data_IF_457894132869
#
_entry.id   IF_457894132869
#
_cell.length_a   1.000
_cell.length_b   1.000
_cell.length_c   1.000
_cell.angle_alpha   90.00
_cell.angle_beta   90.00
_cell.angle_gamma   90.00
#
_symmetry.space_group_name_H-M   'P 1'
#
loop_
_entity.id
_entity.type
_entity.pdbx_description
1 polymer ?
#
# COMPACT_ATOMS: atom_id res chain seq x y z
N UNK A 1 -0.88 3.04 8.57
CA UNK A 1 0.23 1.92 9.19
C UNK A 1 1.68 2.19 9.37
N UNK A 2 2.41 3.36 7.60
CA UNK A 2 3.70 3.77 7.91
C UNK A 2 4.19 4.45 9.01
N UNK A 3 3.02 5.31 9.44
CA UNK A 3 3.50 6.13 10.70
C UNK A 3 3.72 5.33 11.59
N UNK A 4 2.51 4.10 12.32
CA UNK A 4 2.85 3.16 13.60
C UNK A 4 3.92 2.62 13.35
N UNK A 5 4.59 1.93 12.10
CA UNK A 5 6.00 1.30 12.11
C UNK A 5 6.99 2.24 12.30
N UNK A 6 7.05 3.37 11.75
CA UNK A 6 7.91 4.31 11.82
C UNK A 6 8.08 4.81 13.36
N UNK A 7 7.12 4.66 14.24
CA UNK A 7 7.53 5.24 15.66
C UNK A 7 7.65 3.62 16.19
N UNK A 8 7.25 2.78 15.95
CA UNK A 8 7.38 1.17 16.17
C UNK A 8 9.09 0.98 16.48
N UNK A 9 10.02 1.33 15.44
CA UNK A 9 10.85 1.02 15.13
C UNK A 9 11.70 2.45 14.89
N UNK A 10 11.52 3.67 15.79
CA UNK A 10 12.22 4.56 16.05
C UNK A 10 12.63 5.40 15.32
N UNK A 11 11.83 5.25 13.88
CA UNK A 11 12.42 5.80 12.81
C UNK A 11 11.71 7.42 12.86
N UNK A 12 12.84 8.61 13.00
CA UNK A 12 12.38 10.18 12.74
C UNK A 12 11.38 10.42 12.38
N UNK A 13 10.49 11.42 12.36
CA UNK A 13 9.09 11.68 12.00
C UNK A 13 9.65 12.05 10.88
N UNK A 14 8.37 12.20 9.45
CA UNK A 14 8.41 12.33 8.43
C UNK A 14 7.49 11.84 7.76
N UNK A 15 7.44 11.82 6.08
CA UNK A 15 6.41 11.49 5.38
C UNK A 15 6.36 10.28 5.00
N UNK A 16 7.31 9.80 4.50
CA UNK A 16 7.74 8.52 4.51
C UNK A 16 9.45 7.92 5.54
N UNK A 17 8.95 6.20 5.70
CA UNK A 17 10.76 6.08 6.27
C UNK A 17 11.57 6.28 5.31
N UNK A 18 13.01 6.28 5.70
CA UNK A 18 13.68 6.19 4.66
C UNK A 18 14.07 4.46 4.30
N UNK A 19 14.51 4.73 2.94
CA UNK A 19 14.25 3.23 2.04
C UNK A 19 15.48 2.01 3.26
N UNK A 20 16.15 2.69 3.88
CA UNK A 20 17.10 2.01 4.50
C UNK A 20 16.46 1.31 6.16
N UNK A 21 15.90 2.60 6.35
CA UNK A 21 15.58 2.27 7.64
C UNK A 21 14.98 0.96 8.12
N UNK A 22 15.11 0.47 9.55
CA UNK A 22 14.61 -0.58 10.37
C UNK A 22 12.99 -0.35 9.98
N UNK A 23 12.01 0.77 10.22
CA UNK A 23 11.07 0.79 10.00
C UNK A 23 10.32 0.75 8.24
N UNK A 24 11.76 0.57 7.36
CA UNK A 24 11.16 0.13 5.81
C UNK A 24 11.42 -1.46 5.86
N UNK A 25 12.83 -2.33 6.41
CA UNK A 25 13.19 -3.44 6.03
C UNK A 25 12.50 -4.26 7.23
N UNK A 26 12.40 -4.23 8.40
CA UNK A 26 12.60 -5.14 9.51
C UNK A 26 10.86 -5.48 9.55
N UNK A 27 10.77 -7.17 9.95
CA UNK A 27 9.42 -7.74 9.93
C UNK A 27 8.93 -7.95 11.79
N UNK A 28 8.24 -8.24 11.62
CA UNK A 28 8.14 -9.08 13.02
C UNK A 28 7.61 -8.42 14.21
N UNK A 29 7.26 -6.73 14.00
CA UNK A 29 6.63 -6.12 15.27
C UNK A 29 4.81 -5.77 15.25
N UNK A 30 4.34 -6.53 14.62
CA UNK A 30 2.87 -6.80 14.41
C UNK A 30 1.94 -6.32 15.41
N UNK A 31 2.19 -6.65 17.05
CA UNK A 31 1.28 -6.60 18.35
C UNK A 31 1.78 -4.87 18.64
N UNK A 32 3.18 -4.23 18.45
CA UNK A 32 3.08 -2.92 18.65
C UNK A 32 2.71 -1.95 16.93
N UNK A 33 2.62 -2.15 15.92
CA UNK A 33 1.95 -2.05 15.09
C UNK A 33 0.70 -1.84 15.13
N UNK A 34 0.30 -2.54 15.28
CA UNK A 34 -1.38 -2.74 15.85
C UNK A 34 -1.54 -2.03 17.40
N UNK A 35 -0.90 -1.65 17.70
CA UNK A 35 -1.46 -0.80 19.14
C UNK A 35 -1.16 0.67 18.81
N UNK A 36 -0.21 1.01 18.31
CA UNK A 36 -0.36 2.31 17.36
C UNK A 36 -1.18 2.56 16.19
N UNK A 37 -1.94 1.90 15.62
CA UNK A 37 -2.85 2.17 14.91
C UNK A 37 -4.16 2.00 15.98
N UNK A 38 -4.31 1.24 16.70
CA UNK A 38 -5.18 0.88 17.50
C UNK A 38 -5.66 2.19 18.35
N UNK A 39 -4.34 3.08 18.79
CA UNK A 39 -4.50 4.22 19.49
C UNK A 39 -5.43 5.25 18.33
N UNK A 40 -4.83 5.24 17.69
CA UNK A 40 -5.03 6.68 16.29
C UNK A 40 -6.68 6.21 16.42
N UNK A 41 -7.42 4.78 16.03
CA UNK A 41 -8.34 4.31 15.90
C UNK A 41 -9.51 4.98 17.20
N UNK A 42 -8.68 4.81 18.56
CA UNK A 42 -9.63 5.36 19.34
C UNK A 42 -9.95 6.85 19.78
N UNK A 43 -8.65 7.72 18.78
CA UNK A 43 -8.97 9.19 19.00
C UNK A 43 -10.13 9.11 17.54
N UNK A 44 -10.99 8.52 17.08
CA UNK A 44 -11.53 9.03 15.86
C UNK A 44 -10.65 8.97 14.25
N UNK A 45 -9.81 8.45 14.37
CA UNK A 45 -9.35 8.43 12.68
C UNK A 45 -10.55 7.24 12.08
N UNK A 46 -10.43 8.22 11.07
CA UNK A 46 -12.08 7.30 9.90
C UNK A 46 -11.48 6.07 8.96
N UNK A 47 -10.13 5.97 9.12
CA UNK A 47 -9.68 5.19 7.91
C UNK A 47 -7.81 4.51 8.41
N UNK A 48 -7.75 4.06 7.96
CA UNK A 48 -6.47 2.96 8.09
C UNK A 48 -5.51 3.16 6.88
N UNK A 49 -4.33 4.23 6.78
CA UNK A 49 -3.63 4.21 5.40
C UNK A 49 -2.54 2.83 5.49
N UNK A 50 -2.54 2.46 4.10
CA UNK A 50 -1.27 1.45 4.31
C UNK A 50 -0.67 2.11 3.10
N UNK A 51 0.33 2.23 2.81
CA UNK A 51 1.36 2.15 1.76
C UNK A 51 2.50 1.31 1.73
N UNK A 52 1.94 -0.14 1.23
CA UNK A 52 2.76 -1.51 1.52
C UNK A 52 3.99 -1.16 0.95
N UNK A 53 4.45 -0.57 -0.42
CA UNK A 53 5.44 -0.64 -0.80
C UNK A 53 6.69 0.14 -0.13
N UNK A 54 6.44 1.13 0.41
CA UNK A 54 7.63 2.02 1.15
C UNK A 54 8.19 1.08 2.52
N UNK A 55 7.55 0.02 2.78
CA UNK A 55 7.77 -0.87 3.65
C UNK A 55 7.90 -2.09 3.39
N UNK A 56 8.78 -2.75 2.58
CA UNK A 56 8.67 -4.03 1.81
C UNK A 56 9.37 -5.23 3.33
N UNK A 57 9.63 -5.10 4.18
CA UNK A 57 9.77 -5.57 5.13
C UNK A 57 8.51 -6.14 5.94
N UNK A 58 7.66 -5.15 5.89
CA UNK A 58 6.27 -5.45 5.95
C UNK A 58 5.64 -6.95 5.53
N UNK A 59 5.48 -8.20 6.39
CA UNK A 59 5.36 -9.24 5.84
C UNK A 59 3.40 -8.96 5.85
N UNK A 60 2.99 -10.01 4.74
CA UNK A 60 1.96 -10.24 4.50
C UNK A 60 0.69 -10.46 5.79
N UNK A 61 1.20 -10.93 6.52
CA UNK A 61 0.92 -11.57 7.74
C UNK A 61 0.60 -10.51 8.58
N UNK A 62 1.69 -9.23 8.30
CA UNK A 62 1.23 -7.92 9.42
C UNK A 62 0.21 -7.68 8.63
N UNK A 63 -0.12 -7.55 7.39
CA UNK A 63 -1.01 -6.53 6.72
C UNK A 63 -2.74 -7.26 6.41
N UNK A 64 -2.30 -8.29 7.36
CA UNK A 64 -3.69 -9.03 7.29
C UNK A 64 -4.30 -9.03 8.49
N UNK A 65 -3.53 -8.77 9.80
CA UNK A 65 -3.79 -8.63 11.34
C UNK A 65 -4.16 -7.29 11.17
N UNK A 66 -3.47 -6.15 10.42
CA UNK A 66 -3.92 -4.79 10.55
C UNK A 66 -5.06 -4.41 9.83
N UNK A 67 -5.66 -5.21 8.34
CA UNK A 67 -6.68 -5.15 7.82
C UNK A 67 -7.89 -5.87 9.23
N UNK A 68 -7.52 -6.66 10.03
CA UNK A 68 -8.41 -7.28 10.88
C UNK A 68 -8.80 -6.51 12.16
N UNK A 69 -8.09 -5.21 12.47
CA UNK A 69 -7.95 -4.32 12.90
C UNK A 69 -8.68 -3.27 13.20
N UNK A 70 -8.38 -2.38 11.52
CA UNK A 70 -9.23 -1.85 10.80
C UNK A 70 -11.11 -2.29 11.01
N UNK A 71 -11.21 -3.74 10.04
CA UNK A 71 -12.40 -4.36 10.24
C UNK A 71 -13.28 -3.95 11.18
N UNK A 72 -12.44 -4.42 12.42
CA UNK A 72 -12.58 -4.18 14.02
C UNK A 72 -13.14 -3.20 14.40
N UNK A 73 -12.95 -2.20 13.92
CA UNK A 73 -13.45 -0.64 14.29
C UNK A 73 -14.13 -0.89 12.60
N UNK A 74 -14.81 -0.87 11.83
CA UNK A 74 -15.76 -0.31 10.73
C UNK A 74 -14.88 0.60 10.24
N UNK A 75 -13.60 0.81 10.00
CA UNK A 75 -13.23 1.57 9.30
C UNK A 75 -12.91 1.41 7.92
N UNK A 76 -12.57 1.98 6.73
CA UNK A 76 -11.93 1.66 5.69
C UNK A 76 -10.51 1.21 5.50
N UNK A 77 -9.80 0.74 4.97
CA UNK A 77 -8.13 0.52 4.01
C UNK A 77 -8.21 1.30 2.86
N UNK A 78 -7.19 2.06 3.41
CA UNK A 78 -7.11 3.21 2.34
C UNK A 78 -5.36 2.58 1.38
N UNK A 79 -5.18 2.19 1.03
CA UNK A 79 -3.96 0.96 0.36
C UNK A 79 -3.10 1.68 -1.01
N UNK A 80 -2.61 1.86 -0.78
CA UNK A 80 -0.99 2.41 -1.90
C UNK A 80 -0.41 0.43 -2.06
N UNK A 81 -0.44 0.02 -3.26
CA UNK A 81 -0.19 -1.31 -3.14
C UNK A 81 0.93 -1.59 -2.78
N UNK A 82 1.54 -3.26 -3.17
CA UNK A 82 2.96 -3.57 -3.08
C UNK A 82 3.72 -3.40 -3.60
N UNK A 83 3.15 -3.11 -5.06
CA UNK A 83 4.23 -3.28 -6.59
C UNK A 83 3.40 -1.96 -7.50
N UNK A 84 3.97 -1.84 -7.76
CA UNK A 84 3.50 -0.74 -9.35
C UNK A 84 4.23 -1.44 -10.53
N UNK A 85 3.59 -1.35 -11.37
CA UNK A 85 3.80 -1.48 -13.26
C UNK A 85 3.12 -2.64 -13.54
N UNK A 86 3.36 -2.98 -14.65
CA UNK A 86 2.23 -3.80 -16.00
C UNK A 86 2.91 -5.28 -15.73
N UNK A 87 4.54 -5.73 -15.30
CA UNK A 87 4.79 -6.72 -15.27
C UNK A 87 4.04 -7.84 -14.98
N UNK A 88 4.04 -9.55 -15.50
CA UNK A 88 3.53 -9.95 -14.79
C UNK A 88 4.12 -10.84 -12.91
N UNK A 89 5.50 -10.81 -13.77
CA UNK A 89 6.11 -11.07 -11.88
C UNK A 89 5.90 -9.92 -11.18
N UNK A 90 5.60 -9.57 -9.78
CA UNK A 90 5.82 -8.53 -9.04
C UNK A 90 5.24 -7.54 -9.40
N UNK A 91 4.34 -7.72 -10.18
CA UNK A 91 3.66 -6.23 -10.97
C UNK A 91 2.24 -5.90 -10.04
N UNK A 92 1.67 -4.91 -10.67
CA UNK A 92 1.04 -4.43 -10.49
C UNK A 92 -0.50 -5.05 -9.80
N UNK A 93 -0.70 -5.87 -11.02
CA UNK A 93 -2.01 -7.19 -11.20
C UNK A 93 -1.84 -8.07 -9.39
N UNK A 94 -0.38 -8.60 -9.56
CA UNK A 94 -0.35 -9.49 -8.63
C UNK A 94 -0.25 -8.65 -6.99
N UNK A 95 -0.14 -7.31 -6.93
CA UNK A 95 -0.30 -6.51 -5.94
C UNK A 95 -2.02 -6.40 -5.61
N UNK A 96 -2.91 -6.38 -6.45
CA UNK A 96 -4.19 -5.94 -6.45
C UNK A 96 -4.68 -7.50 -5.89
N UNK A 97 -4.39 -8.49 -6.23
CA UNK A 97 -4.64 -9.64 -6.18
C UNK A 97 -4.69 -9.87 -4.39
N UNK A 98 -3.69 -9.62 -3.99
CA UNK A 98 -3.09 -9.30 -2.69
C UNK A 98 -3.96 -8.66 -2.10
N UNK A 99 -4.33 -7.39 -2.79
CA UNK A 99 -5.73 -6.76 -1.85
C UNK A 99 -7.08 -6.91 -2.13
N UNK A 100 -7.51 -7.79 -3.13
CA UNK A 100 -8.88 -8.65 -2.84
C UNK A 100 -8.69 -9.86 -2.26
N UNK A 101 -7.20 -10.94 -1.83
CA UNK A 101 -7.60 -11.87 -1.04
C UNK A 101 -7.69 -11.40 0.37
N UNK A 102 -7.23 -10.00 1.04
CA UNK A 102 -7.10 -9.37 1.66
C UNK A 102 -8.49 -8.86 2.34
N UNK A 103 -9.50 -8.29 1.43
CA UNK A 103 -10.66 -7.48 1.52
C UNK A 103 -11.88 -9.22 1.40
N UNK A 104 -11.00 -10.32 0.66
CA UNK A 104 -12.39 -11.67 0.62
C UNK A 104 -12.13 -12.32 2.55
N UNK A 105 -10.95 -11.96 2.82
CA UNK A 105 -10.77 -13.08 4.00
C UNK A 105 -11.06 -12.38 5.53
N UNK A 106 -10.91 -11.04 5.10
CA UNK A 106 -11.15 -10.06 6.49
C UNK A 106 -12.04 -8.98 6.63
N UNK A 107 -12.97 -9.02 5.42
CA UNK A 107 -13.96 -8.32 4.62
C UNK A 107 -14.42 -6.92 5.75
N UNK A 108 -12.77 -6.44 5.64
CA UNK A 108 -12.18 -5.31 5.74
C UNK A 108 -13.30 -4.29 4.32
N UNK A 109 -13.41 -3.13 4.40
CA UNK A 109 -13.71 -2.10 3.39
C UNK A 109 -12.28 -1.95 2.76
N UNK A 110 -12.51 -1.54 1.86
CA UNK A 110 -11.09 -0.95 0.90
C UNK A 110 -11.30 0.40 0.03
N UNK A 111 -10.25 0.84 0.09
CA UNK A 111 -9.78 1.99 -1.08
C UNK A 111 -8.55 1.97 -1.64
N UNK A 112 -8.48 1.47 -2.63
CA UNK A 112 -7.07 0.98 -3.77
C UNK A 112 -6.95 2.72 -4.27
N UNK A 113 -5.73 3.19 -3.67
CA UNK A 113 -5.29 4.31 -4.15
C UNK A 113 -4.36 4.52 -5.12
N UNK A 114 -4.83 5.90 -6.09
CA UNK A 114 -4.59 6.18 -7.03
C UNK A 114 -3.75 5.32 -8.39
N UNK A 115 -5.15 4.23 -8.46
CA UNK A 115 -4.74 3.07 -9.20
C UNK A 115 -4.06 3.09 -10.88
N UNK A 116 -4.63 4.08 -10.88
CA UNK A 116 -3.98 4.39 -13.14
C UNK A 116 -2.38 4.16 -12.63
N UNK A 117 -1.73 5.38 -11.46
CA UNK A 117 -0.44 5.23 -11.47
C UNK A 117 0.16 4.20 -10.91
N UNK A 118 -0.09 3.43 -10.23
CA UNK A 118 0.33 2.19 -9.87
C UNK A 118 0.51 1.28 -11.00
N UNK A 119 -1.16 1.31 -12.07
CA UNK A 119 -0.66 0.21 -12.46
C UNK A 119 -0.57 0.17 -14.46
N UNK A 120 -0.30 1.57 -14.61
CA UNK A 120 -0.01 2.05 -16.08
C UNK A 120 -0.93 1.34 -16.44
N UNK A 121 0.02 0.54 -17.48
CA UNK A 121 -0.91 0.00 -18.58
C UNK A 121 -1.91 -0.98 -18.37
N UNK A 122 -1.72 -1.72 -17.22
CA UNK A 122 -2.65 -2.44 -16.63
C UNK A 122 -3.94 -1.95 -16.30
N UNK A 123 -4.09 -0.42 -16.06
CA UNK A 123 -5.09 0.46 -15.63
C UNK A 123 -6.35 -0.33 -15.93
N UNK A 124 -6.62 -0.99 -16.86
CA UNK A 124 -8.04 -1.47 -17.68
C UNK A 124 -8.01 -2.88 -17.08
N UNK A 125 -7.43 -3.59 -16.55
CA UNK A 125 -7.74 -4.54 -15.94
C UNK A 125 -7.70 -4.63 -14.74
N UNK A 126 -6.87 -3.91 -13.90
CA UNK A 126 -6.79 -3.60 -12.53
C UNK A 126 -8.51 -3.13 -12.66
N UNK A 127 -9.17 -2.24 -13.49
CA UNK A 127 -10.18 -1.64 -13.10
C UNK A 127 -11.74 -2.56 -12.92
N UNK A 128 -11.30 -3.82 -14.15
CA UNK A 128 -12.01 -4.93 -14.22
C UNK A 128 -11.83 -5.59 -12.78
N UNK A 129 -10.91 -6.32 -12.30
CA UNK A 129 -11.39 -6.73 -11.22
C UNK A 129 -11.70 -6.21 -10.07
N UNK A 130 -11.65 -4.78 -9.87
CA UNK A 130 -12.27 -3.97 -9.21
C UNK A 130 -13.58 -4.10 -9.27
N UNK A 131 -14.15 -3.95 -10.33
CA UNK A 131 -15.29 -3.78 -10.63
C UNK A 131 -16.05 -5.74 -10.51
N UNK A 132 -15.57 -6.79 -10.72
CA UNK A 132 -16.01 -7.62 -10.51
C UNK A 132 -16.17 -7.98 -8.92
N UNK A 133 -15.02 -7.75 -8.47
CA UNK A 133 -14.57 -7.67 -6.70
C UNK A 133 -16.04 -7.34 -6.12
N UNK A 134 -16.24 -6.13 -6.38
CA UNK A 134 -17.65 -5.20 -5.93
C UNK A 134 -18.79 -6.01 -6.29
N UNK A 135 -18.93 -6.32 -7.35
CA UNK A 135 -20.42 -6.71 -7.79
C UNK A 135 -20.26 -8.06 -7.33
N UNK A 136 -19.28 -8.99 -6.68
CA UNK A 136 -19.31 -9.78 -5.97
C UNK A 136 -19.40 -9.70 -4.55
N UNK A 137 -19.59 -8.52 -4.00
CA UNK A 137 -19.93 -7.94 -2.55
C UNK A 137 -18.80 -7.47 -2.04
N UNK A 138 -17.60 -7.59 -2.32
CA UNK A 138 -16.53 -6.92 -1.89
C UNK A 138 -17.13 -5.27 -1.58
N UNK A 139 -16.77 -4.66 -0.36
CA UNK A 139 -16.87 -3.21 0.16
C UNK A 139 -15.26 -2.33 -0.56
N UNK A 140 -15.33 -2.29 -1.79
CA UNK A 140 -14.31 -1.81 -2.64
C UNK A 140 -14.42 -0.93 -3.63
N UNK A 141 -13.40 -0.25 -3.32
CA UNK A 141 -13.37 1.02 -4.02
C UNK A 141 -12.14 1.66 -4.55
N UNK A 142 -11.96 3.05 -5.32
CA UNK A 142 -10.69 3.03 -5.84
C UNK A 142 -10.71 4.28 -6.05
N UNK A 143 -9.43 5.17 -6.50
CA UNK A 143 -9.49 6.68 -6.92
C UNK A 143 -8.35 6.67 -7.66
N UNK A 144 -7.96 8.09 -8.81
CA UNK A 144 -7.22 8.32 -9.17
C UNK A 144 -7.24 10.17 -9.26
N UNK A 145 -5.85 10.34 -10.03
CA UNK A 145 -5.70 11.83 -10.30
C UNK A 145 -5.34 12.33 -11.56
N UNK A 146 -5.66 13.00 -12.06
CA UNK A 146 -5.91 13.43 -13.28
C UNK A 146 -4.49 14.35 -13.88
N UNK A 147 -3.41 13.40 -13.68
CA UNK A 147 -2.19 13.57 -14.25
C UNK A 147 -1.72 12.34 -14.71
N UNK A 148 -0.54 12.72 -15.15
CA UNK A 148 0.33 11.82 -16.32
C UNK A 148 1.41 10.92 -15.68
N UNK A 149 1.90 11.91 -14.42
CA UNK A 149 3.20 11.37 -13.73
C UNK A 149 2.66 11.68 -12.06
N UNK A 150 3.36 10.15 -11.56
CA UNK A 150 3.50 10.24 -9.83
C UNK A 150 4.34 10.90 -9.27
N UNK A 151 4.09 11.40 -7.47
CA UNK A 151 5.40 11.72 -7.11
C UNK A 151 5.57 10.85 -5.96
N UNK A 152 6.53 10.62 -5.10
CA UNK A 152 6.75 10.35 -4.30
C UNK A 152 8.70 10.32 -3.74
N UNK A 153 9.01 10.36 -2.35
CA UNK A 153 9.86 10.26 -1.79
C UNK A 153 11.13 10.06 -2.56
N UNK A 154 12.61 10.32 -3.16
CA UNK A 154 13.52 10.02 -4.08
C UNK A 154 14.24 8.35 -2.64
N UNK A 155 14.03 9.05 -1.63
CA UNK A 155 14.71 8.17 -0.70
C UNK A 155 13.69 6.80 -0.22
N UNK A 156 12.84 6.92 -1.03
CA UNK A 156 11.55 5.74 -0.44
C UNK A 156 12.03 4.46 -0.77
N UNK A 157 11.46 3.06 -0.13
CA UNK A 157 12.30 1.73 -0.57
C UNK A 157 11.29 1.78 -2.06
N UNK A 158 11.12 2.62 -2.79
CA UNK A 158 10.07 2.31 -4.34
C UNK A 158 11.68 2.61 -5.07
N UNK A 159 12.73 2.67 -4.73
CA UNK A 159 14.15 2.91 -5.47
C UNK A 159 14.90 2.20 -4.94
N UNK A 160 14.70 1.21 -4.26
CA UNK A 160 15.77 1.01 -3.70
C UNK A 160 16.50 -0.56 -4.59
N UNK A 161 16.30 -1.13 -5.46
CA UNK A 161 16.27 -2.22 -5.87
C UNK A 161 16.35 -1.43 -7.76
N UNK A 162 17.04 -2.56 -8.56
CA UNK A 162 17.07 -1.72 -9.83
C UNK A 162 15.76 -1.87 -10.69
N UNK A 163 14.69 -2.37 -9.72
CA UNK A 163 13.56 -2.97 -10.44
C UNK A 163 12.52 -1.97 -10.73
N UNK A 164 12.57 -0.64 -10.14
CA UNK A 164 12.09 0.24 -10.74
C UNK A 164 12.42 0.78 -12.23
N UNK A 165 13.00 0.60 -12.94
CA UNK A 165 13.22 0.97 -14.11
C UNK A 165 12.32 -0.55 -14.96
N UNK A 166 12.67 -1.23 -14.88
CA UNK A 166 11.87 -2.41 -15.55
C UNK A 166 10.14 -2.31 -15.06
N UNK A 167 9.90 -1.64 -13.96
CA UNK A 167 8.25 -1.70 -13.32
C UNK A 167 7.53 -0.40 -14.27
N UNK A 168 8.71 0.60 -13.90
CA UNK A 168 7.88 1.81 -14.33
C UNK A 168 8.07 2.17 -15.78
N UNK A 169 9.26 1.11 -16.46
CA UNK A 169 9.59 1.72 -17.81
C UNK A 169 10.70 2.58 -18.49
N UNK A 170 10.84 3.53 -17.62
CA UNK A 170 11.69 4.44 -17.16
C UNK A 170 12.90 4.07 -16.34
N UNK A 171 13.55 5.62 -16.90
CA UNK A 171 15.18 5.33 -16.54
C UNK A 171 15.25 6.88 -15.40
N UNK A 172 16.42 6.68 -14.98
CA UNK A 172 16.85 8.19 -14.33
C UNK A 172 16.44 9.73 -15.09
N UNK A 173 16.39 9.80 -16.63
CA UNK A 173 15.97 10.66 -17.55
C UNK A 173 14.50 11.26 -17.46
N UNK A 174 13.72 9.91 -16.78
CA UNK A 174 12.33 9.74 -16.67
C UNK A 174 12.30 10.54 -15.39
N UNK A 175 12.92 10.49 -14.18
CA UNK A 175 12.77 11.58 -13.04
C UNK A 175 12.79 13.49 -13.05
N UNK A 176 11.93 13.21 -12.67
CA UNK A 176 11.60 14.91 -12.94
C UNK A 176 11.72 15.85 -11.45
N UNK A 177 12.03 17.19 -11.11
CA UNK A 177 11.78 17.97 -10.00
C UNK A 177 11.08 18.78 -10.23
#
# INVERSE_FOLDING_TARGET
HIQARMKVFNHPPGFLPHSDSSAALQPDRIDEIKKEIEYGLRRGAMAVGFGIHYVPGATRWEIVECFRLAKKYDVCCHVHMRHFGAQEKNGSLAALQEILALGACTKAAINVCHLHSTCLAATHKALELIHDAHKNGMDITTEFYPYLAGCSTIDSALFNDDLWQEQLGINYNGLTY
#
